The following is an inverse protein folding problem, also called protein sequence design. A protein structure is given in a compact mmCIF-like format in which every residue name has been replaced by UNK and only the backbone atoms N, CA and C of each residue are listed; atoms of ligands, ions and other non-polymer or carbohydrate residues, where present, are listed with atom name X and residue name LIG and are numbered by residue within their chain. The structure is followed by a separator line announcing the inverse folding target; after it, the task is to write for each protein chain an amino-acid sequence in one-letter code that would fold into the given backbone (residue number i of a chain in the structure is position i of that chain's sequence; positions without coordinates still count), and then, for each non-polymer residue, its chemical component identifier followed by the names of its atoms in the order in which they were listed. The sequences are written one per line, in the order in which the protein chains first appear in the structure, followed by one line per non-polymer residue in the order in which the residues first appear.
data_IF_414750032599
#
_entry.id   IF_414750032599
#
_cell.length_a   1.000
_cell.length_b   1.000
_cell.length_c   1.000
_cell.angle_alpha   90.00
_cell.angle_beta   90.00
_cell.angle_gamma   90.00
#
_symmetry.space_group_name_H-M   'P 1'
#
loop_
_entity.id
_entity.type
_entity.pdbx_description
1 polymer ?
#
# COMPACT_ATOMS: atom_id res chain seq x y z
N UNK A 1 1.40 6.88 26.36
CA UNK A 1 1.35 6.67 24.68
C UNK A 1 0.92 8.11 24.28
N UNK A 2 1.87 8.57 23.33
CA UNK A 2 1.62 10.22 23.26
C UNK A 2 1.16 10.21 21.54
N UNK A 3 0.07 9.83 20.84
CA UNK A 3 -0.48 9.28 19.48
C UNK A 3 -0.37 11.08 18.83
N UNK A 4 0.30 10.59 17.61
CA UNK A 4 0.54 12.02 16.88
C UNK A 4 -1.06 12.50 16.40
N UNK A 5 -1.63 11.59 16.20
CA UNK A 5 -3.34 11.86 15.49
C UNK A 5 -4.31 11.66 16.65
N UNK A 6 -5.08 11.86 16.52
CA UNK A 6 -6.77 11.59 16.83
C UNK A 6 -7.50 10.38 16.09
N UNK A 7 -7.77 9.46 16.78
CA UNK A 7 -8.62 8.68 15.97
C UNK A 7 -9.42 9.00 14.66
N UNK A 8 -10.03 10.10 14.82
CA UNK A 8 -10.93 10.17 13.44
C UNK A 8 -10.38 10.68 12.36
N UNK A 9 -8.86 11.49 12.50
CA UNK A 9 -8.23 12.18 11.51
C UNK A 9 -7.33 10.64 11.28
N UNK A 10 -6.96 9.91 11.85
CA UNK A 10 -6.23 8.64 11.05
C UNK A 10 -7.73 7.94 10.48
N UNK A 11 -8.82 7.57 10.96
CA UNK A 11 -9.59 7.13 10.02
C UNK A 11 -10.34 7.74 8.62
N UNK A 12 -10.21 8.75 8.49
CA UNK A 12 -10.18 10.19 7.11
C UNK A 12 -9.04 9.98 6.81
N UNK A 13 -8.17 9.43 6.49
CA UNK A 13 -6.96 9.04 5.87
C UNK A 13 -7.14 7.56 4.73
N UNK A 14 -8.48 7.32 5.44
CA UNK A 14 -8.70 5.66 4.73
C UNK A 14 -9.87 5.64 4.26
N UNK A 15 -10.21 7.25 4.32
CA UNK A 15 -11.70 7.80 2.81
C UNK A 15 -11.40 8.20 1.28
N UNK A 16 -11.77 6.94 0.72
CA UNK A 16 -11.65 7.52 -0.66
C UNK A 16 -12.00 9.02 -0.67
N UNK A 17 -11.36 9.80 -1.82
CA UNK A 17 -11.29 11.01 -1.88
C UNK A 17 -11.57 11.76 -2.91
N UNK A 18 -11.15 10.93 -4.29
CA UNK A 18 -11.36 11.43 -5.73
C UNK A 18 -12.61 11.21 -6.23
N UNK A 19 -13.05 11.78 -7.38
CA UNK A 19 -14.44 11.58 -7.76
C UNK A 19 -13.72 10.43 -8.76
N UNK A 20 -14.87 9.83 -9.76
CA UNK A 20 -14.78 9.32 -10.74
C UNK A 20 -13.25 9.07 -11.58
N UNK A 21 -13.66 10.30 -12.02
CA UNK A 21 -12.72 10.73 -13.01
C UNK A 21 -11.12 10.43 -12.65
N UNK A 22 -10.76 10.82 -11.45
CA UNK A 22 -9.17 10.59 -10.88
C UNK A 22 -9.37 9.25 -10.55
N UNK A 23 -10.13 8.53 -9.91
CA UNK A 23 -9.78 7.03 -9.89
C UNK A 23 -9.75 6.84 -11.26
N UNK A 24 -9.88 7.04 -12.48
CA UNK A 24 -9.78 6.13 -13.06
C UNK A 24 -8.84 6.24 -14.15
N UNK A 25 -8.20 7.85 -14.15
CA UNK A 25 -7.25 8.27 -14.34
C UNK A 25 -5.85 7.47 -13.70
N UNK A 26 -6.22 7.25 -12.63
CA UNK A 26 -5.00 6.42 -11.40
C UNK A 26 -4.99 5.24 -12.28
N UNK A 27 -6.08 4.01 -12.62
CA UNK A 27 -5.90 2.87 -12.88
C UNK A 27 -5.71 2.92 -14.44
N UNK A 28 -5.54 4.06 -14.71
CA UNK A 28 -5.06 4.13 -16.19
C UNK A 28 -2.95 4.47 -16.31
N UNK A 29 -3.02 5.41 -14.98
CA UNK A 29 -1.58 5.41 -15.16
C UNK A 29 -0.91 5.10 -14.24
N UNK A 30 -1.09 3.97 -13.36
CA UNK A 30 -0.40 2.83 -12.86
C UNK A 30 0.49 1.59 -13.29
N UNK A 31 1.30 1.99 -13.84
CA UNK A 31 2.27 0.89 -14.50
C UNK A 31 2.99 0.24 -13.79
N UNK A 32 2.64 -0.07 -12.54
CA UNK A 32 3.31 -0.66 -11.62
C UNK A 32 2.44 -2.05 -11.45
N UNK A 33 3.17 -3.15 -11.09
CA UNK A 33 2.40 -4.77 -10.60
C UNK A 33 1.70 -4.61 -9.51
N UNK A 34 0.77 -3.08 -9.88
CA UNK A 34 0.13 -3.38 -8.07
C UNK A 34 -1.62 -3.84 -9.09
N UNK A 35 -2.86 -3.88 -8.16
CA UNK A 35 -3.80 -4.59 -8.71
C UNK A 35 -4.25 -3.60 -9.65
N UNK A 36 -5.21 -3.57 -10.21
CA UNK A 36 -6.33 -2.66 -10.81
C UNK A 36 -7.04 -2.50 -9.82
N UNK A 37 -7.85 -1.52 -9.99
CA UNK A 37 -8.33 -0.62 -8.74
C UNK A 37 -7.58 -0.05 -7.64
N UNK A 38 -7.14 0.79 -7.83
CA UNK A 38 -6.53 1.54 -6.73
C UNK A 38 -7.09 3.01 -6.62
N UNK A 39 -7.89 3.70 -5.28
CA UNK A 39 -8.19 4.55 -4.74
C UNK A 39 -7.17 5.94 -4.24
N UNK A 40 -7.24 7.17 -3.99
CA UNK A 40 -6.60 8.15 -3.36
C UNK A 40 -7.61 8.91 -2.08
N UNK A 41 -7.02 8.45 -1.09
CA UNK A 41 -7.14 9.09 0.24
C UNK A 41 -6.56 10.53 0.66
N UNK A 42 -6.70 11.16 1.74
CA UNK A 42 -6.28 12.02 2.12
C UNK A 42 -4.62 12.06 1.99
N UNK A 43 -3.98 11.27 2.28
CA UNK A 43 -2.71 10.88 2.12
C UNK A 43 -1.99 9.96 1.69
N UNK A 44 -2.38 8.89 1.00
CA UNK A 44 -1.82 7.52 0.25
C UNK A 44 -3.41 7.12 -0.79
N UNK A 45 -2.28 6.25 -1.30
CA UNK A 45 -3.50 5.07 -2.36
C UNK A 45 -4.23 4.01 -1.29
N UNK A 46 -4.61 3.62 -1.74
CA UNK A 46 -6.19 2.80 -0.95
C UNK A 46 -6.65 1.38 -2.00
N UNK A 47 -6.10 0.37 -1.64
CA UNK A 47 -6.41 -0.63 -2.16
C UNK A 47 -8.40 -0.62 -2.17
N UNK A 48 -8.93 -1.04 -3.62
CA UNK A 48 -10.09 -0.89 -3.68
C UNK A 48 -10.67 -2.41 -3.74
N UNK A 49 -9.86 -3.42 -3.57
CA UNK A 49 -9.86 -5.28 -3.73
C UNK A 49 -9.04 -5.71 -2.77
N UNK A 50 -9.29 -6.79 -2.09
CA UNK A 50 -8.52 -8.03 -1.85
C UNK A 50 -7.52 -8.30 -2.79
N UNK A 51 -6.45 -8.27 -2.02
CA UNK A 51 -4.72 -8.98 -2.97
C UNK A 51 -5.12 -10.31 -1.95
N UNK A 52 -4.83 -11.35 -2.77
CA UNK A 52 -4.88 -12.90 -2.80
C UNK A 52 -3.59 -12.78 -1.88
N UNK A 53 -3.74 -13.81 -0.51
CA UNK A 53 -2.47 -13.49 0.23
C UNK A 53 -1.36 -12.63 0.95
N UNK A 54 -2.18 -11.38 0.32
CA UNK A 54 -1.52 -10.04 1.04
C UNK A 54 -3.01 -9.13 1.70
N UNK A 55 -2.42 -7.59 1.00
CA UNK A 55 -3.56 -6.74 1.82
C UNK A 55 -4.73 -6.41 1.37
N UNK A 56 -5.80 -6.27 2.33
CA UNK A 56 -7.44 -6.47 2.01
C UNK A 56 -7.81 -5.26 1.04
N UNK A 57 -8.73 -5.19 1.14
CA UNK A 57 -9.70 -3.89 0.47
C UNK A 57 -9.79 -2.52 1.62
N UNK A 58 -9.92 -1.49 1.50
CA UNK A 58 -9.54 -0.16 2.05
C UNK A 58 -8.09 -0.10 2.98
N UNK A 59 -6.94 -1.33 2.69
CA UNK A 59 -5.72 -0.96 3.29
C UNK A 59 -5.17 0.22 2.34
N UNK A 60 -4.49 0.84 3.07
CA UNK A 60 -3.76 2.08 2.15
C UNK A 60 -2.15 1.72 2.10
N UNK A 61 -2.08 1.71 1.00
CA UNK A 61 -0.51 1.69 -0.06
C UNK A 61 -0.08 2.93 -0.15
N UNK A 62 1.17 2.70 0.35
CA UNK A 62 2.38 4.12 1.05
C UNK A 62 3.11 4.10 -0.31
N UNK A 63 3.51 4.98 -0.93
CA UNK A 63 4.45 4.86 -1.92
C UNK A 63 5.78 4.66 -1.38
N UNK A 64 6.57 3.68 -2.59
CA UNK A 64 8.12 3.63 -2.46
C UNK A 64 8.59 4.95 -2.27
N UNK A 65 9.36 4.93 -1.51
CA UNK A 65 10.66 6.23 -1.46
C UNK A 65 11.29 6.01 -2.79
N UNK A 66 12.35 6.42 -3.29
CA UNK A 66 13.16 7.14 -4.22
C UNK A 66 13.83 5.82 -4.44
N UNK A 67 14.68 5.70 -3.13
CA UNK A 67 16.00 4.55 -3.13
C UNK A 67 15.02 3.44 -2.19
N UNK A 68 13.90 2.80 -3.03
CA UNK A 68 13.19 1.37 -2.30
C UNK A 68 12.80 1.51 -0.74
N UNK A 69 12.19 2.41 -0.22
CA UNK A 69 11.47 2.13 1.25
C UNK A 69 9.90 1.91 0.59
N UNK A 70 9.29 0.88 0.98
CA UNK A 70 8.03 0.42 0.26
C UNK A 70 7.24 0.37 2.34
N UNK A 71 6.10 0.53 2.46
CA UNK A 71 5.58 0.64 3.61
C UNK A 71 3.97 0.70 3.30
N UNK A 72 3.16 -0.09 3.77
CA UNK A 72 1.95 -0.27 3.82
C UNK A 72 1.18 -0.68 5.46
N UNK A 73 0.19 -0.38 5.36
CA UNK A 73 -0.46 -0.51 6.87
C UNK A 73 -1.92 -1.12 6.17
N UNK A 74 -2.11 -2.58 6.45
CA UNK A 74 -3.59 -3.31 7.02
C UNK A 74 -4.50 -3.43 7.65
N UNK A 75 -5.14 -2.16 7.75
CA UNK A 75 -6.49 -2.34 9.36
C UNK A 75 -6.81 -3.71 9.88
N UNK A 76 -7.49 -4.57 8.24
CA UNK A 76 -7.87 -5.68 8.56
C UNK A 76 -7.81 -6.72 9.45
N UNK A 77 -6.00 -6.67 8.88
CA UNK A 77 -5.17 -7.72 9.52
C UNK A 77 -4.36 -7.55 10.82
N UNK A 78 -4.58 -6.32 11.06
CA UNK A 78 -4.01 -5.29 12.24
C UNK A 78 -2.42 -5.45 12.11
N UNK A 79 -1.87 -5.12 10.56
CA UNK A 79 -0.32 -5.71 9.90
C UNK A 79 -0.11 -3.71 9.37
N UNK A 80 1.05 -3.44 9.94
CA UNK A 80 1.65 -2.01 9.25
C UNK A 80 3.78 -2.47 9.13
N UNK A 81 3.64 -2.60 7.93
CA UNK A 81 5.08 -3.08 7.81
C UNK A 81 5.76 -2.20 7.33
N UNK A 82 7.22 -1.94 7.24
CA UNK A 82 8.07 -0.74 6.30
C UNK A 82 9.33 -1.72 6.36
N UNK A 83 9.46 -1.89 5.14
CA UNK A 83 10.46 -2.92 3.97
C UNK A 83 11.54 -1.54 3.33
N UNK A 84 12.95 -1.35 3.63
CA UNK A 84 13.58 -0.50 3.57
C UNK A 84 15.26 -1.21 2.39
N UNK A 85 15.46 -1.11 1.34
CA UNK A 85 16.96 -1.85 0.24
C UNK A 85 17.29 0.13 -0.01
N UNK A 86 18.83 -0.12 -0.15
CA UNK A 86 19.41 1.19 -1.07
C UNK A 86 19.50 1.07 -2.10
N UNK A 87 18.76 0.60 -2.85
CA UNK A 87 18.84 -0.20 -4.27
C UNK A 87 18.37 0.70 -5.29
N UNK A 88 19.45 1.49 -6.21
CA UNK A 88 19.38 2.28 -7.69
C UNK A 88 20.01 1.20 -8.91
N UNK A 89 18.72 1.64 -10.05
CA UNK A 89 17.82 2.53 -9.88
C UNK A 89 16.18 2.21 -9.36
N UNK A 90 15.36 3.42 -9.12
CA UNK A 90 14.15 2.93 -8.61
C UNK A 90 13.14 2.11 -9.82
N UNK A 91 13.61 1.53 -10.90
CA UNK A 91 13.18 0.90 -11.66
C UNK A 91 13.85 -0.60 -11.58
N UNK A 92 14.71 -0.94 -10.71
CA UNK A 92 14.80 -2.64 -10.77
C UNK A 92 13.93 -3.08 -10.88
N UNK A 93 13.61 -4.06 -11.70
CA UNK A 93 12.30 -4.88 -11.56
C UNK A 93 12.51 -6.16 -10.56
N UNK A 94 13.94 -6.65 -10.52
CA UNK A 94 13.78 -7.75 -9.45
C UNK A 94 13.54 -7.48 -8.23
N UNK A 95 14.21 -6.15 -7.79
CA UNK A 95 13.56 -5.60 -5.94
C UNK A 95 11.97 -5.27 -6.57
N UNK A 96 11.39 -4.40 -7.29
CA UNK A 96 9.82 -4.94 -7.25
C UNK A 96 9.31 -5.80 -6.94
N UNK A 97 9.61 -6.51 -7.94
CA UNK A 97 8.58 -7.69 -7.90
C UNK A 97 8.81 -9.06 -7.70
N UNK A 98 10.16 -9.26 -6.94
CA UNK A 98 10.52 -10.33 -6.42
C UNK A 98 10.94 -10.43 -4.82
N UNK A 99 11.63 -9.29 -4.95
CA UNK A 99 12.18 -8.72 -3.65
C UNK A 99 10.82 -8.29 -2.10
N UNK A 100 10.09 -7.53 -2.62
CA UNK A 100 8.90 -7.05 -2.04
C UNK A 100 7.85 -7.66 -1.96
N UNK A 101 7.46 -8.78 -3.12
CA UNK A 101 6.41 -9.33 -3.22
C UNK A 101 6.56 -10.60 -2.45
N UNK A 102 7.50 -10.89 -2.05
CA UNK A 102 7.86 -11.65 -0.77
C UNK A 102 7.89 -11.36 0.26
N UNK A 103 8.81 -10.26 0.59
CA UNK A 103 8.28 -9.80 2.06
C UNK A 103 6.99 -9.22 2.49
N UNK A 104 6.86 -8.68 1.36
CA UNK A 104 5.01 -8.65 2.04
C UNK A 104 3.97 -9.81 2.54
N UNK A 105 3.84 -10.78 1.67
CA UNK A 105 3.52 -12.10 1.83
C UNK A 105 4.02 -12.64 3.38
N UNK A 106 5.08 -12.37 3.96
CA UNK A 106 5.66 -13.53 4.73
C UNK A 106 4.45 -12.97 6.31
N UNK A 107 4.51 -11.76 6.80
CA UNK A 107 3.41 -11.10 7.50
C UNK A 107 2.11 -11.58 7.54
N UNK A 108 1.53 -12.03 6.48
CA UNK A 108 0.18 -12.60 6.29
C UNK A 108 0.24 -13.97 6.33
N UNK A 109 1.48 -14.76 5.98
CA UNK A 109 1.66 -16.17 5.87
C UNK A 109 2.07 -16.63 7.70
N UNK A 110 2.57 -15.31 8.33
CA UNK A 110 2.75 -15.77 9.40
C UNK A 110 1.40 -16.24 10.56
N UNK A 111 0.88 -14.69 10.23
CA UNK A 111 -0.32 -14.69 10.85
C UNK A 111 -1.64 -15.43 10.22
N UNK A 112 -1.46 -16.20 9.04
CA UNK A 112 -2.55 -17.34 8.95
C UNK A 112 -2.50 -18.29 9.90
N UNK A 113 -3.53 -18.48 10.78
CA UNK A 113 -3.56 -20.37 11.38
C UNK A 113 -3.83 -21.22 10.60
#
# INVERSE_FOLDING_TARGET
MNPILIQESVHSIWVPALPEAGEKSIDESVFLPFPHSLQWGTAMAINREDWPNRRKKASPIVRSGYARTEYFIDPVNGIAAVFGVQILPWGNKEVAQTLFSKLEELPYAALAD
#
